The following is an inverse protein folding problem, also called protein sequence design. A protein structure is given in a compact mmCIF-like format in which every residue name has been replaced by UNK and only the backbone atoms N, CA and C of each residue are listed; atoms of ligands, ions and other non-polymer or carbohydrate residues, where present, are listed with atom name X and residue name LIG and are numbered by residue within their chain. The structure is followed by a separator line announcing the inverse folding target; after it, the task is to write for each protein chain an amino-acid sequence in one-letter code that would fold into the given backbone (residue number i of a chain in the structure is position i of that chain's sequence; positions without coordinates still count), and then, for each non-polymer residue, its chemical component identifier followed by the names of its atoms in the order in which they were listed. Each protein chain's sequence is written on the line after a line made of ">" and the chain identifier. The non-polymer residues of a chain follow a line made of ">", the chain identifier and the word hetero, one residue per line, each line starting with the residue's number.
data_IF_641686786627
#
_entry.id   IF_641686786627
#
_cell.length_a   1.000
_cell.length_b   1.000
_cell.length_c   1.000
_cell.angle_alpha   90.00
_cell.angle_beta   90.00
_cell.angle_gamma   90.00
#
_symmetry.space_group_name_H-M   'P 1'
#
loop_
_entity.id
_entity.type
_entity.pdbx_description
1 polymer ?
#
# COMPACT_ATOMS: atom_id res chain seq x y z
N UNK A 1 21.03 28.95 11.89
CA UNK A 1 21.13 29.57 10.52
C UNK A 1 21.14 28.03 9.74
N UNK A 2 20.06 27.39 9.24
CA UNK A 2 18.80 28.03 8.55
C UNK A 2 19.23 27.66 7.31
N UNK A 3 18.33 26.98 6.38
CA UNK A 3 17.83 26.83 5.07
C UNK A 3 18.95 25.70 3.86
N UNK A 4 18.21 24.75 3.71
CA UNK A 4 18.50 23.99 2.86
C UNK A 4 17.15 23.92 2.26
N UNK A 5 16.66 24.68 1.02
CA UNK A 5 15.46 24.72 0.39
C UNK A 5 14.57 23.19 -0.18
N UNK A 6 13.93 23.14 0.08
CA UNK A 6 12.81 21.67 0.44
C UNK A 6 11.85 22.47 -0.96
N UNK A 7 12.31 21.97 -2.36
CA UNK A 7 12.20 22.68 -3.43
C UNK A 7 10.46 22.36 -3.40
N UNK A 8 9.85 23.83 -3.68
CA UNK A 8 8.22 23.48 -3.77
C UNK A 8 7.43 22.34 -5.11
N UNK A 9 8.38 21.74 -6.13
CA UNK A 9 8.07 20.55 -6.72
C UNK A 9 7.41 19.44 -5.94
N UNK A 10 8.11 18.74 -4.97
CA UNK A 10 7.50 18.21 -3.87
C UNK A 10 6.43 17.75 -3.55
N UNK A 11 5.98 19.22 -3.02
CA UNK A 11 4.93 19.56 -2.59
C UNK A 11 3.79 19.06 -3.76
N UNK A 12 3.94 19.79 -4.98
CA UNK A 12 2.39 19.42 -6.12
C UNK A 12 3.06 17.86 -6.58
N UNK A 13 3.73 17.46 -6.52
CA UNK A 13 4.36 16.31 -6.37
C UNK A 13 3.32 15.01 -5.38
N UNK A 14 3.07 15.67 -3.98
CA UNK A 14 2.36 14.94 -3.25
C UNK A 14 0.92 14.93 -3.31
N UNK A 15 0.56 16.44 -4.34
CA UNK A 15 -0.81 16.64 -4.11
C UNK A 15 -1.33 15.71 -5.38
N UNK A 16 -0.76 15.51 -6.26
CA UNK A 16 -0.93 14.73 -7.79
C UNK A 16 -1.26 13.38 -7.22
N UNK A 17 -0.05 12.63 -6.35
CA UNK A 17 -0.17 11.36 -5.93
C UNK A 17 -1.33 11.33 -5.12
N UNK A 18 -1.86 12.27 -4.25
CA UNK A 18 -2.79 12.41 -3.41
C UNK A 18 -4.32 11.79 -4.14
N UNK A 19 -4.50 13.04 -5.07
CA UNK A 19 -5.46 13.14 -5.88
C UNK A 19 -6.31 11.73 -6.61
N UNK A 20 -4.86 11.18 -7.47
CA UNK A 20 -5.01 9.83 -8.16
C UNK A 20 -5.15 8.23 -7.19
N UNK A 21 -4.88 8.64 -5.57
CA UNK A 21 -4.96 7.69 -4.99
C UNK A 21 -6.70 8.01 -4.32
N UNK A 22 -6.80 9.20 -4.43
CA UNK A 22 -8.91 9.57 -4.36
C UNK A 22 -9.25 8.95 -5.40
N UNK A 23 -9.10 9.17 -6.63
CA UNK A 23 -9.75 8.71 -7.73
C UNK A 23 -10.06 7.11 -7.99
N UNK A 24 -8.56 6.39 -7.58
CA UNK A 24 -8.46 4.85 -7.57
C UNK A 24 -9.60 4.38 -6.30
N UNK A 25 -9.84 4.76 -5.26
CA UNK A 25 -10.89 4.89 -4.22
C UNK A 25 -11.77 5.04 -4.90
N UNK A 26 -12.24 5.81 -5.68
CA UNK A 26 -13.73 6.18 -5.70
C UNK A 26 -13.86 4.79 -7.04
N UNK A 27 -12.98 4.62 -7.48
CA UNK A 27 -13.33 3.07 -9.03
C UNK A 27 -13.44 1.97 -8.46
N UNK A 28 -13.17 1.85 -6.90
CA UNK A 28 -13.18 0.74 -6.08
C UNK A 28 -14.21 0.72 -5.58
N UNK A 29 -15.27 1.59 -4.65
CA UNK A 29 -16.29 1.80 -4.18
C UNK A 29 -17.40 1.66 -5.41
N UNK A 30 -17.09 2.32 -7.09
CA UNK A 30 -18.37 1.98 -7.98
C UNK A 30 -18.02 0.46 -8.22
N UNK A 31 -16.63 -0.18 -8.22
CA UNK A 31 -16.65 -1.11 -8.83
C UNK A 31 -17.54 -2.39 -7.85
N UNK A 32 -17.12 -2.59 -6.48
CA UNK A 32 -18.16 -2.93 -5.15
C UNK A 32 -19.14 -2.98 -6.04
N UNK A 33 -20.08 -1.69 -6.02
CA UNK A 33 -21.81 -1.05 -6.47
C UNK A 33 -22.40 -2.01 -7.39
N UNK A 34 -21.44 -2.82 -8.16
CA UNK A 34 -21.79 -3.29 -9.73
C UNK A 34 -21.74 -4.84 -9.40
N UNK A 35 -20.92 -5.36 -8.85
CA UNK A 35 -21.15 -6.67 -8.57
C UNK A 35 -22.41 -7.64 -7.84
N UNK A 36 -23.04 -7.89 -8.30
CA UNK A 36 -24.27 -8.87 -8.28
C UNK A 36 -24.90 -9.08 -6.78
N UNK A 37 -26.31 -9.06 -6.64
CA UNK A 37 -27.31 -9.44 -5.51
C UNK A 37 -26.76 -10.36 -4.95
N UNK A 38 -27.08 -10.05 -3.82
CA UNK A 38 -27.00 -11.35 -2.54
C UNK A 38 -28.39 -11.24 -1.70
N UNK A 39 -28.58 -12.72 -0.65
CA UNK A 39 -29.87 -12.73 0.35
C UNK A 39 -29.81 -11.51 1.52
N UNK A 40 -30.85 -11.54 2.11
CA UNK A 40 -31.10 -10.42 3.18
C UNK A 40 -30.38 -10.65 4.14
N UNK A 41 -29.22 -11.49 4.49
CA UNK A 41 -28.43 -11.47 5.63
C UNK A 41 -26.58 -10.82 5.23
N UNK A 42 -26.43 -10.98 3.81
CA UNK A 42 -25.30 -10.41 3.52
C UNK A 42 -25.46 -8.84 3.02
N UNK A 43 -26.68 -8.36 3.24
CA UNK A 43 -27.36 -7.01 3.28
C UNK A 43 -26.75 -6.12 4.69
N UNK A 44 -26.09 -6.82 5.47
CA UNK A 44 -25.89 -6.23 6.91
C UNK A 44 -24.24 -5.71 6.87
N UNK A 45 -23.83 -7.50 6.77
CA UNK A 45 -22.21 -6.95 6.27
C UNK A 45 -21.34 -6.04 5.23
N UNK A 46 -22.19 -5.97 4.40
CA UNK A 46 -21.95 -5.53 2.84
C UNK A 46 -22.27 -3.73 3.44
N UNK A 47 -23.16 -3.70 4.29
CA UNK A 47 -23.55 -1.97 4.77
C UNK A 47 -22.48 -1.46 5.12
N UNK A 48 -22.19 -2.55 6.31
CA UNK A 48 -21.01 -2.21 7.30
C UNK A 48 -19.49 -1.79 6.79
N UNK A 49 -19.09 -2.69 5.74
CA UNK A 49 -18.48 -2.29 4.85
C UNK A 49 -18.01 -1.13 4.40
N UNK A 50 -19.30 -1.06 3.79
CA UNK A 50 -19.66 -0.01 2.78
C UNK A 50 -19.97 1.60 3.90
N UNK A 51 -20.19 1.47 4.87
CA UNK A 51 -20.44 2.63 5.92
C UNK A 51 -18.86 2.71 6.62
N UNK A 52 -18.19 2.17 6.78
CA UNK A 52 -16.67 1.79 7.10
C UNK A 52 -15.48 2.68 6.03
N UNK A 53 -16.19 2.14 5.10
CA UNK A 53 -15.33 3.18 3.70
C UNK A 53 -16.07 4.46 4.14
N UNK A 54 -17.81 4.39 3.56
CA UNK A 54 -18.14 5.89 3.38
C UNK A 54 -17.91 6.74 4.77
N UNK A 55 -17.53 6.65 5.71
CA UNK A 55 -16.83 7.26 6.83
C UNK A 55 -15.48 7.78 6.41
N UNK A 56 -14.66 6.96 5.69
CA UNK A 56 -13.59 6.96 5.69
C UNK A 56 -13.61 8.17 4.31
N UNK A 57 -14.58 8.67 3.80
CA UNK A 57 -14.55 9.23 2.25
C UNK A 57 -15.48 10.50 2.69
N UNK A 58 -15.88 11.12 3.70
CA UNK A 58 -16.79 11.95 4.15
C UNK A 58 -15.52 12.80 5.15
N UNK A 59 -14.69 13.76 4.99
CA UNK A 59 -14.75 14.70 5.49
C UNK A 59 -15.41 15.20 6.12
N UNK A 60 -15.62 15.24 7.75
CA UNK A 60 -16.92 16.25 8.49
C UNK A 60 -16.76 17.20 8.60
N UNK A 61 -16.63 18.26 7.11
CA UNK A 61 -16.47 19.66 7.61
C UNK A 61 -17.69 19.85 7.39
N UNK A 62 -18.23 20.03 8.64
CA UNK A 62 -19.63 20.96 8.86
C UNK A 62 -19.10 22.45 8.51
N UNK A 63 -20.55 22.53 7.04
CA UNK A 63 -19.91 23.60 6.43
C UNK A 63 -20.63 25.17 6.91
N UNK A 64 -19.99 25.40 8.37
CA UNK A 64 -20.86 26.86 8.85
C UNK A 64 -19.86 27.82 9.10
N UNK A 65 -18.19 27.31 9.56
CA UNK A 65 -17.15 28.13 9.90
C UNK A 65 -16.35 28.50 8.66
N UNK A 66 -16.33 28.33 7.25
CA UNK A 66 -15.65 28.57 5.87
C UNK A 66 -16.18 30.17 5.08
N UNK A 67 -17.83 30.54 5.50
CA UNK A 67 -17.91 31.69 5.22
C UNK A 67 -17.78 32.96 6.03
N UNK A 68 -17.61 32.88 7.03
CA UNK A 68 -16.97 34.22 8.02
C UNK A 68 -15.16 34.03 8.16
N UNK A 69 -14.28 33.78 7.05
CA UNK A 69 -12.82 33.80 7.58
C UNK A 69 -12.52 34.41 6.22
N UNK A 70 -13.51 34.92 5.21
CA UNK A 70 -13.24 35.54 3.82
C UNK A 70 -13.47 37.33 4.14
N UNK A 71 -13.73 37.59 5.52
CA UNK A 71 -14.68 39.08 5.71
C UNK A 71 -13.56 39.54 6.68
N UNK A 72 -12.65 38.98 7.21
CA UNK A 72 -11.46 39.08 8.56
C UNK A 72 -10.16 39.74 7.86
N UNK A 73 -9.90 39.31 6.65
CA UNK A 73 -8.65 39.51 5.76
C UNK A 73 -8.36 41.04 5.18
N UNK A 74 -9.75 41.33 4.32
CA UNK A 74 -10.19 42.59 3.91
C UNK A 74 -10.10 44.09 4.64
N UNK A 75 -10.40 43.71 6.19
CA UNK A 75 -10.19 44.79 6.88
C UNK A 75 -8.69 45.17 7.64
N UNK A 76 -7.90 44.64 7.10
CA UNK A 76 -6.26 44.82 7.41
C UNK A 76 -5.34 45.23 6.44
N UNK A 77 -5.75 45.76 5.34
CA UNK A 77 -4.98 46.40 3.98
C UNK A 77 -5.55 47.92 3.66
N UNK A 78 -6.87 48.08 4.90
CA UNK A 78 -7.02 49.82 4.60
C UNK A 78 -6.86 50.61 5.46
N UNK A 79 -5.62 50.00 6.02
CA UNK A 79 -5.42 51.10 7.09
C UNK A 79 -3.78 51.22 7.66
N UNK A 80 -3.17 51.71 6.33
CA UNK A 80 -2.33 52.59 6.23
C UNK A 80 -1.67 53.74 4.73
N UNK A 81 -2.42 54.86 5.15
CA UNK A 81 -1.47 56.25 4.23
C UNK A 81 -2.41 57.06 4.20
N UNK A 82 -2.80 57.74 5.04
CA UNK A 82 -3.25 59.18 4.97
C UNK A 82 -2.47 60.05 3.87
N UNK A 83 -2.67 60.85 2.68
CA UNK A 83 -2.32 61.81 2.58
C UNK A 83 -0.77 62.82 2.75
N UNK A 84 -0.35 62.92 1.11
CA UNK A 84 -0.78 64.19 0.16
C UNK A 84 0.23 64.46 -0.34
N UNK A 85 0.56 64.58 -1.44
CA UNK A 85 0.08 65.74 -2.75
C UNK A 85 0.58 65.70 -3.91
N UNK A 86 -0.45 66.11 -4.64
CA UNK A 86 -0.54 66.63 -6.09
C UNK A 86 0.59 66.57 -6.98
N UNK A 87 0.45 65.49 -8.03
CA UNK A 87 -0.52 66.01 -9.46
C UNK A 87 0.43 67.49 -10.06
N UNK A 88 1.90 66.76 -11.14
CA UNK A 88 1.44 67.73 -12.56
C UNK A 88 2.38 66.47 -13.40
N UNK A 89 1.69 66.64 -14.19
CA UNK A 89 1.99 66.48 -15.95
C UNK A 89 1.55 65.17 -16.74
N UNK A 90 0.45 64.36 -16.27
CA UNK A 90 0.14 63.56 -17.51
C UNK A 90 0.30 64.59 -19.08
N UNK A 91 0.96 64.00 -19.42
CA UNK A 91 1.36 65.23 -20.85
C UNK A 91 2.10 64.31 -21.86
N UNK A 92 2.85 63.11 -21.65
CA UNK A 92 4.18 62.23 -21.96
C UNK A 92 3.03 60.41 -22.55
N UNK A 93 2.46 60.17 -21.89
CA UNK A 93 1.70 58.90 -22.47
C UNK A 93 0.94 58.39 -23.93
N UNK A 94 0.79 59.52 -24.42
CA UNK A 94 0.04 59.16 -25.67
C UNK A 94 0.85 59.02 -26.77
N UNK A 95 2.34 59.28 -27.06
CA UNK A 95 3.42 59.16 -28.05
C UNK A 95 3.95 57.66 -27.75
N UNK A 96 3.61 56.51 -27.04
CA UNK A 96 4.69 55.55 -26.87
C UNK A 96 3.37 54.62 -27.35
N UNK A 97 2.26 55.03 -27.33
CA UNK A 97 0.98 53.97 -27.74
C UNK A 97 0.85 53.44 -29.35
N UNK A 98 1.45 54.52 -30.27
CA UNK A 98 1.24 54.43 -31.62
C UNK A 98 2.40 53.56 -32.24
N UNK A 99 3.51 53.21 -31.53
CA UNK A 99 4.54 52.91 -32.30
C UNK A 99 4.74 51.17 -31.95
N UNK A 100 3.95 50.59 -31.14
CA UNK A 100 3.46 49.08 -31.02
C UNK A 100 3.04 48.14 -31.69
N UNK A 101 2.63 48.95 -32.64
CA UNK A 101 1.60 48.03 -33.69
C UNK A 101 2.05 47.84 -35.01
N UNK A 102 3.30 47.72 -35.20
CA UNK A 102 3.72 47.60 -36.70
C UNK A 102 4.96 46.63 -36.80
N UNK A 103 5.54 45.89 -35.58
CA UNK A 103 6.36 45.05 -35.31
C UNK A 103 6.26 43.98 -34.76
N UNK A 104 4.80 43.30 -34.80
CA UNK A 104 4.61 41.93 -34.15
C UNK A 104 3.86 41.40 -35.08
N UNK A 105 3.95 41.00 -36.56
CA UNK A 105 3.73 40.33 -37.39
C UNK A 105 4.29 39.11 -38.01
N UNK A 106 5.91 39.49 -37.81
CA UNK A 106 7.27 39.02 -38.79
C UNK A 106 7.64 37.83 -37.81
N UNK A 107 7.57 38.73 -36.49
CA UNK A 107 8.37 37.71 -35.31
C UNK A 107 8.01 36.36 -35.11
N UNK A 108 6.30 36.28 -35.03
CA UNK A 108 5.76 35.33 -34.49
C UNK A 108 5.21 33.98 -35.42
N UNK A 109 5.81 34.35 -36.94
CA UNK A 109 5.88 33.62 -38.27
C UNK A 109 7.27 32.73 -38.29
N UNK A 110 8.42 33.66 -37.52
CA UNK A 110 9.96 32.77 -37.39
C UNK A 110 9.92 31.94 -36.40
N UNK A 111 9.88 32.53 -35.10
CA UNK A 111 9.59 31.92 -33.87
C UNK A 111 8.54 30.22 -34.19
N UNK A 112 7.34 30.16 -34.92
CA UNK A 112 6.51 28.99 -35.16
C UNK A 112 7.62 27.74 -36.51
N UNK A 113 8.15 28.79 -37.10
CA UNK A 113 9.19 27.37 -37.98
C UNK A 113 9.98 27.31 -37.82
N UNK A 114 10.65 27.21 -36.42
CA UNK A 114 12.11 26.81 -35.86
C UNK A 114 11.55 26.42 -34.57
N UNK A 115 10.61 25.42 -34.08
CA UNK A 115 10.09 24.49 -32.96
C UNK A 115 10.06 23.11 -32.86
N UNK A 116 9.40 22.73 -34.45
CA UNK A 116 9.26 21.57 -34.77
C UNK A 116 10.33 20.82 -34.75
N UNK A 117 11.43 20.66 -34.01
CA UNK A 117 12.45 20.01 -33.94
C UNK A 117 12.22 18.66 -33.31
N UNK A 118 11.04 17.87 -34.12
CA UNK A 118 10.89 16.78 -33.59
C UNK A 118 12.07 15.94 -33.09
N UNK A 119 12.70 15.86 -31.89
CA UNK A 119 13.26 15.09 -31.53
C UNK A 119 13.65 13.70 -31.93
N UNK A 120 13.72 12.84 -33.05
CA UNK A 120 13.87 11.29 -33.25
C UNK A 120 14.55 10.62 -31.94
N UNK A 121 13.64 10.43 -31.62
CA UNK A 121 15.26 9.03 -30.43
C UNK A 121 15.60 7.77 -31.72
N UNK A 122 16.92 8.18 -31.23
CA UNK A 122 17.51 6.49 -32.03
C UNK A 122 18.56 6.05 -31.27
N UNK A 123 17.57 4.65 -31.27
CA UNK A 123 18.36 3.49 -30.62
C UNK A 123 18.43 2.47 -31.46
N UNK A 124 19.69 1.38 -31.27
CA UNK A 124 19.84 -0.10 -32.00
C UNK A 124 19.08 -0.72 -31.64
N UNK A 125 17.95 -1.11 -32.83
CA UNK A 125 17.04 -2.22 -32.69
C UNK A 125 17.71 -3.44 -32.61
N UNK A 126 18.84 -3.73 -33.09
CA UNK A 126 19.14 -5.38 -32.80
C UNK A 126 20.50 -5.73 -32.21
N UNK A 127 21.50 -6.98 -32.22
CA UNK A 127 22.49 -6.97 -31.31
C UNK A 127 23.30 -5.73 -31.60
N UNK A 128 24.42 -5.70 -30.35
CA UNK A 128 25.42 -4.63 -30.40
C UNK A 128 26.61 -5.13 -29.92
N UNK A 129 27.98 -4.96 -30.36
CA UNK A 129 29.31 -4.58 -29.98
C UNK A 129 29.41 -4.16 -28.91
N UNK A 130 29.17 -3.50 -28.75
CA UNK A 130 29.12 -2.14 -27.64
C UNK A 130 28.19 -1.55 -26.53
N UNK A 131 28.25 -1.92 -25.66
CA UNK A 131 26.77 -1.92 -25.02
C UNK A 131 25.95 -0.48 -24.89
N UNK A 132 25.25 -0.17 -25.55
CA UNK A 132 24.18 1.04 -26.02
C UNK A 132 22.86 1.32 -25.05
N UNK A 133 22.33 2.30 -24.16
CA UNK A 133 21.20 2.96 -23.37
C UNK A 133 20.37 2.26 -24.67
N UNK A 134 18.97 1.55 -23.91
CA UNK A 134 18.10 1.27 -24.40
C UNK A 134 16.96 2.36 -23.77
N UNK A 135 16.12 2.54 -24.18
CA UNK A 135 14.83 3.53 -24.35
C UNK A 135 14.14 2.97 -22.66
N UNK A 136 13.77 3.97 -22.07
CA UNK A 136 12.94 3.34 -21.15
C UNK A 136 14.25 3.64 -19.23
N UNK A 137 13.62 2.65 -18.40
CA UNK A 137 13.98 2.87 -17.23
C UNK A 137 14.22 1.34 -16.72
N UNK A 138 13.11 0.45 -17.63
CA UNK A 138 13.35 -0.76 -17.27
C UNK A 138 13.64 -2.14 -18.50
N UNK A 139 13.79 -1.67 -19.55
CA UNK A 139 14.33 -1.83 -20.84
C UNK A 139 16.00 -1.99 -20.74
N UNK A 140 16.58 -3.34 -20.65
CA UNK A 140 18.34 -3.40 -21.04
C UNK A 140 17.67 -4.71 -22.53
N UNK A 141 19.34 -4.61 -22.27
CA UNK A 141 20.40 -5.78 -22.86
C UNK A 141 20.79 -7.29 -22.40
N UNK A 142 20.51 -8.15 -23.15
CA UNK A 142 21.01 -9.23 -22.37
C UNK A 142 22.50 -9.53 -23.27
N UNK A 143 23.50 -10.10 -22.60
CA UNK A 143 24.90 -10.56 -22.74
C UNK A 143 24.37 -11.92 -23.64
N UNK A 144 24.69 -11.81 -24.93
CA UNK A 144 24.67 -13.58 -25.54
C UNK A 144 25.95 -14.29 -26.00
N UNK A 145 27.01 -13.48 -25.82
CA UNK A 145 28.54 -14.02 -26.23
C UNK A 145 29.18 -13.20 -25.81
N UNK A 146 30.32 -13.47 -25.01
CA UNK A 146 31.51 -12.58 -24.51
C UNK A 146 32.57 -14.06 -24.65
N UNK A 147 33.32 -13.72 -25.62
CA UNK A 147 34.31 -14.66 -26.31
C UNK A 147 35.51 -13.70 -26.47
N UNK A 148 36.71 -14.79 -26.83
CA UNK A 148 37.95 -13.67 -27.69
C UNK A 148 37.44 -12.82 -28.98
N UNK A 149 36.62 -12.59 -29.74
CA UNK A 149 35.95 -12.07 -30.57
C UNK A 149 35.22 -10.90 -30.23
N UNK A 150 35.03 -10.60 -28.49
CA UNK A 150 34.48 -9.76 -27.98
C UNK A 150 32.98 -9.85 -27.55
N UNK A 151 32.03 -9.25 -27.16
CA UNK A 151 31.01 -9.18 -26.19
C UNK A 151 29.70 -8.46 -27.21
N UNK A 152 28.73 -9.95 -27.15
CA UNK A 152 27.51 -9.36 -28.03
C UNK A 152 26.22 -9.54 -27.54
N UNK A 153 25.84 -8.42 -27.22
CA UNK A 153 24.55 -7.75 -26.65
C UNK A 153 23.35 -7.86 -27.57
N UNK A 154 22.39 -8.74 -26.78
CA UNK A 154 21.02 -8.84 -27.40
C UNK A 154 20.46 -7.38 -28.10
N UNK A 155 19.06 -7.64 -28.44
CA UNK A 155 18.30 -6.54 -28.72
C UNK A 155 17.78 -5.70 -27.29
N UNK A 156 16.98 -4.78 -27.17
CA UNK A 156 16.35 -3.96 -25.86
C UNK A 156 14.84 -4.78 -25.88
N UNK A 157 14.95 -5.19 -24.29
CA UNK A 157 14.11 -5.61 -24.10
C UNK A 157 13.43 -6.08 -23.05
N UNK A 158 12.22 -6.71 -22.08
CA UNK A 158 12.81 -7.15 -20.71
C UNK A 158 13.47 -8.00 -20.49
N UNK A 159 14.09 -7.58 -19.11
CA UNK A 159 15.14 -8.57 -18.54
C UNK A 159 14.26 -9.89 -18.25
N UNK A 160 15.19 -11.10 -18.11
CA UNK A 160 14.41 -12.52 -17.89
C UNK A 160 14.37 -12.51 -16.27
N UNK A 161 13.31 -13.29 -15.53
CA UNK A 161 12.77 -13.45 -14.60
C UNK A 161 14.31 -13.60 -13.24
N UNK A 162 14.63 -13.03 -12.14
CA UNK A 162 15.52 -13.09 -11.48
C UNK A 162 16.86 -12.10 -11.95
N UNK A 163 16.48 -11.01 -13.09
CA UNK A 163 17.24 -10.43 -13.59
C UNK A 163 16.74 -8.62 -13.57
N UNK A 164 17.76 -7.75 -13.36
CA UNK A 164 17.16 -6.68 -13.52
C UNK A 164 18.22 -6.17 -14.24
N UNK A 165 17.51 -4.31 -15.28
CA UNK A 165 18.68 -3.82 -15.99
C UNK A 165 19.84 -2.63 -14.69
N UNK A 166 21.01 -3.06 -14.86
CA UNK A 166 21.87 -1.95 -13.64
C UNK A 166 21.83 -0.76 -14.29
N UNK A 167 22.82 0.49 -13.95
CA UNK A 167 23.25 1.85 -14.47
C UNK A 167 23.94 1.94 -16.03
N UNK A 168 24.52 0.35 -16.12
CA UNK A 168 25.17 0.48 -17.57
C UNK A 168 23.98 -0.25 -18.47
N UNK A 169 22.96 -0.04 -18.38
CA UNK A 169 21.76 -0.28 -19.27
C UNK A 169 21.45 -1.96 -19.74
N UNK A 170 22.53 -2.80 -18.99
CA UNK A 170 22.77 -4.62 -19.11
C UNK A 170 21.24 -5.04 -18.29
N UNK A 171 21.14 -6.15 -18.93
CA UNK A 171 20.44 -7.09 -17.64
C UNK A 171 21.96 -8.06 -16.83
N UNK A 172 21.36 -7.83 -15.36
CA UNK A 172 22.38 -8.38 -14.32
C UNK A 172 21.97 -9.26 -13.73
N UNK A 173 22.07 -10.69 -13.48
CA UNK A 173 21.42 -11.08 -12.11
C UNK A 173 21.32 -10.46 -10.92
N UNK A 174 20.27 -11.05 -10.42
CA UNK A 174 19.73 -10.02 -8.93
C UNK A 174 20.58 -11.33 -8.08
N UNK A 175 21.61 -10.85 -7.10
CA UNK A 175 22.34 -11.90 -6.10
C UNK A 175 22.27 -11.19 -4.82
N UNK A 176 21.69 -9.94 -4.41
CA UNK A 176 21.24 -9.74 -3.14
C UNK A 176 20.38 -10.45 -2.45
N UNK A 177 20.50 -10.23 -1.06
CA UNK A 177 19.18 -11.20 -0.22
C UNK A 177 18.33 -10.03 0.29
N UNK A 178 17.05 -10.22 0.50
CA UNK A 178 16.08 -9.62 1.17
C UNK A 178 16.10 -8.73 2.22
N UNK A 179 16.35 -7.58 2.50
CA UNK A 179 16.61 -6.74 3.71
C UNK A 179 15.24 -7.31 4.83
N UNK A 180 15.78 -6.77 6.00
CA UNK A 180 14.81 -7.38 7.07
C UNK A 180 13.56 -6.46 6.90
N UNK A 181 13.58 -5.53 6.60
CA UNK A 181 12.25 -4.55 5.97
C UNK A 181 11.57 -6.03 4.93
N UNK A 182 12.22 -6.22 3.89
CA UNK A 182 11.51 -7.24 2.96
C UNK A 182 11.02 -8.18 3.24
N UNK A 183 11.47 -9.11 4.63
CA UNK A 183 11.12 -10.40 5.15
C UNK A 183 9.72 -10.06 6.10
N UNK A 184 9.72 -8.57 6.63
CA UNK A 184 8.80 -8.34 7.73
C UNK A 184 7.23 -7.99 6.36
N UNK A 185 7.89 -7.54 5.37
CA UNK A 185 6.68 -7.36 4.07
C UNK A 185 6.17 -8.64 3.76
N UNK A 186 7.08 -9.67 3.40
CA UNK A 186 6.54 -11.03 2.94
C UNK A 186 5.74 -12.01 4.44
N UNK A 187 6.14 -11.34 5.36
CA UNK A 187 5.38 -11.91 6.78
C UNK A 187 4.33 -11.30 6.93
N UNK A 188 4.16 -9.90 7.03
CA UNK A 188 2.49 -9.23 6.87
C UNK A 188 1.93 -9.73 5.88
N UNK A 189 2.62 -10.30 4.68
CA UNK A 189 1.47 -10.82 3.27
C UNK A 189 0.60 -11.98 3.82
N UNK A 190 1.92 -12.96 4.30
CA UNK A 190 1.25 -13.96 5.05
C UNK A 190 0.37 -14.22 5.98
N UNK A 191 0.71 -13.18 7.13
CA UNK A 191 -0.04 -12.64 8.11
C UNK A 191 -1.66 -12.40 8.31
N UNK A 192 -1.62 -11.43 6.79
CA UNK A 192 -2.52 -11.23 6.50
C UNK A 192 -3.72 -12.41 6.12
N UNK A 193 -3.27 -12.98 4.83
CA UNK A 193 -3.78 -14.27 4.53
C UNK A 193 -4.35 -14.79 5.90
N UNK A 194 -3.72 -15.51 6.76
CA UNK A 194 -3.71 -16.34 7.80
C UNK A 194 -4.98 -15.51 9.06
N UNK A 195 -5.09 -14.62 9.13
CA UNK A 195 -6.00 -13.49 10.02
C UNK A 195 -6.86 -13.39 9.28
N UNK A 196 -7.19 -13.04 8.01
CA UNK A 196 -8.27 -13.49 7.31
C UNK A 196 -8.78 -14.21 6.76
N UNK A 197 -8.32 -15.72 7.36
CA UNK A 197 -8.92 -16.95 7.58
C UNK A 197 -9.25 -16.87 9.02
N UNK A 198 -8.80 -17.05 9.66
CA UNK A 198 -9.11 -16.82 11.41
C UNK A 198 -10.70 -16.51 11.19
N UNK A 199 -10.49 -14.94 10.51
CA UNK A 199 -11.34 -13.81 10.97
C UNK A 199 -12.85 -14.46 9.75
N UNK A 200 -12.81 -15.39 9.33
CA UNK A 200 -13.66 -16.21 8.12
C UNK A 200 -14.25 -16.94 9.35
N UNK A 201 -12.91 -17.72 9.96
CA UNK A 201 -13.78 -19.09 10.54
C UNK A 201 -14.50 -18.56 11.94
N UNK A 202 -14.32 -17.63 12.44
CA UNK A 202 -14.70 -17.21 13.68
C UNK A 202 -16.55 -16.27 13.33
N UNK A 203 -16.12 -15.89 12.37
CA UNK A 203 -17.13 -15.38 11.34
C UNK A 203 -18.59 -16.09 10.81
N UNK A 204 -18.25 -17.64 10.76
CA UNK A 204 -18.96 -18.32 9.82
C UNK A 204 -19.31 -20.09 10.56
N UNK A 205 -18.49 -20.04 12.12
CA UNK A 205 -18.80 -20.79 12.72
C UNK A 205 -19.93 -20.77 13.61
N UNK A 206 -20.72 -21.23 13.93
CA UNK A 206 -21.55 -20.80 14.55
C UNK A 206 -21.74 -21.41 16.04
N UNK A 207 -20.75 -21.41 16.41
CA UNK A 207 -19.82 -22.54 17.45
C UNK A 207 -19.45 -21.92 18.53
N UNK A 208 -19.26 -21.84 19.90
CA UNK A 208 -18.95 -21.02 20.88
C UNK A 208 -17.30 -20.94 20.66
N UNK A 209 -16.40 -19.27 21.01
CA UNK A 209 -15.24 -19.36 20.65
C UNK A 209 -14.85 -20.42 21.83
N UNK A 210 -13.88 -21.30 21.56
CA UNK A 210 -13.08 -22.39 22.14
C UNK A 210 -13.83 -23.62 22.41
N UNK A 211 -14.83 -24.14 21.47
CA UNK A 211 -14.58 -25.76 21.01
C UNK A 211 -13.85 -26.20 20.57
N UNK A 212 -13.42 -27.58 20.75
CA UNK A 212 -12.49 -28.50 20.03
C UNK A 212 -12.54 -28.60 18.95
N UNK A 213 -13.46 -28.23 18.21
CA UNK A 213 -13.87 -27.76 16.64
C UNK A 213 -13.22 -26.66 15.87
N UNK A 214 -13.71 -25.80 16.53
CA UNK A 214 -13.11 -24.52 16.21
C UNK A 214 -11.86 -24.05 16.66
N UNK A 215 -10.92 -24.83 17.63
CA UNK A 215 -9.56 -25.02 18.01
C UNK A 215 -8.96 -25.75 16.62
N UNK A 216 -9.58 -26.91 16.04
CA UNK A 216 -8.91 -27.53 15.32
C UNK A 216 -8.84 -26.78 14.24
N UNK A 217 -10.00 -26.30 13.60
CA UNK A 217 -9.91 -25.66 12.31
C UNK A 217 -9.25 -24.58 12.62
N UNK A 218 -8.82 -23.49 13.36
CA UNK A 218 -7.80 -22.74 13.64
C UNK A 218 -6.23 -23.31 13.47
N UNK A 219 -6.03 -23.53 13.90
CA UNK A 219 -4.59 -25.13 13.72
C UNK A 219 -4.53 -25.70 12.99
N UNK A 220 -5.64 -26.20 12.20
CA UNK A 220 -5.26 -26.12 10.43
C UNK A 220 -5.32 -25.30 9.43
N UNK A 221 -5.61 -23.95 9.60
CA UNK A 221 -5.52 -23.15 9.21
C UNK A 221 -4.00 -22.44 9.37
N UNK A 222 -3.55 -22.58 10.52
CA UNK A 222 -1.95 -21.95 10.62
C UNK A 222 -1.08 -23.28 10.07
N UNK A 223 -1.35 -24.06 10.43
CA UNK A 223 -0.93 -25.16 9.70
C UNK A 223 -0.24 -25.33 7.70
N UNK A 224 -1.72 -25.07 7.58
CA UNK A 224 -1.74 -24.93 6.14
C UNK A 224 -0.76 -23.42 5.80
N UNK A 225 -1.08 -22.57 6.33
CA UNK A 225 -0.36 -21.60 5.97
C UNK A 225 0.93 -21.32 5.78
N UNK A 226 1.61 -22.28 7.21
CA UNK A 226 2.55 -22.63 7.56
C UNK A 226 4.00 -23.86 6.92
N UNK A 227 2.73 -24.15 6.16
CA UNK A 227 3.46 -25.07 4.93
C UNK A 227 3.15 -24.90 3.98
N UNK A 228 1.95 -23.66 3.29
CA UNK A 228 2.44 -23.38 2.43
C UNK A 228 3.66 -22.00 1.95
N UNK A 229 4.03 -21.58 3.16
CA UNK A 229 5.36 -20.74 3.27
C UNK A 229 6.23 -21.52 3.08
N UNK A 230 6.87 -22.44 3.91
CA UNK A 230 7.73 -23.40 3.79
C UNK A 230 8.32 -23.67 2.23
N UNK A 231 6.96 -24.09 1.31
CA UNK A 231 6.76 -24.91 -0.02
C UNK A 231 7.42 -23.26 -0.91
N UNK A 232 6.48 -22.28 -0.19
CA UNK A 232 6.79 -20.75 -1.33
C UNK A 232 8.19 -20.66 -1.25
N UNK A 233 8.95 -20.54 -0.20
CA UNK A 233 10.43 -19.77 -0.25
C UNK A 233 11.66 -21.11 -1.07
N UNK A 234 10.79 -22.60 -0.47
CA UNK A 234 11.46 -23.71 -1.31
C UNK A 234 11.37 -23.96 -2.95
N UNK A 235 10.46 -23.46 -3.48
CA UNK A 235 10.18 -23.14 -4.75
C UNK A 235 10.68 -21.96 -5.89
N UNK A 236 11.22 -21.30 -4.51
CA UNK A 236 11.75 -19.47 -5.42
C UNK A 236 13.44 -19.60 -5.60
N UNK A 237 13.79 -19.43 -6.06
CA UNK A 237 15.69 -19.09 -6.23
C UNK A 237 16.08 -18.86 -5.17
N UNK A 238 17.13 -19.62 -4.72
CA UNK A 238 18.02 -21.07 -4.93
C UNK A 238 17.01 -22.13 -4.45
N UNK A 239 16.64 -22.88 -5.80
CA UNK A 239 15.42 -24.06 -5.43
C UNK A 239 15.98 -24.75 -4.13
N UNK A 240 15.19 -25.55 -3.14
CA UNK A 240 15.45 -26.38 -2.49
C UNK A 240 16.24 -25.60 -1.12
N UNK A 241 16.02 -24.21 -1.23
CA UNK A 241 17.03 -23.93 -0.06
C UNK A 241 15.80 -22.68 0.81
N UNK A 242 15.92 -22.20 2.22
CA UNK A 242 15.10 -21.48 2.35
C UNK A 242 15.65 -19.61 2.77
N UNK A 243 16.59 -19.77 1.51
CA UNK A 243 17.34 -18.42 1.48
C UNK A 243 16.66 -17.81 -0.29
N UNK A 244 16.90 -16.44 -0.09
CA UNK A 244 15.69 -15.84 -1.25
C UNK A 244 16.91 -15.08 -2.11
N UNK A 245 16.97 -15.20 -3.15
CA UNK A 245 17.98 -13.95 -4.33
C UNK A 245 16.82 -12.56 -4.22
N UNK A 246 17.09 -11.87 -4.02
CA UNK A 246 16.02 -10.34 -4.47
C UNK A 246 17.13 -9.44 -5.04
N UNK A 247 16.20 -8.92 -5.89
CA UNK A 247 16.46 -7.05 -6.68
C UNK A 247 16.19 -6.57 -5.63
N UNK A 248 16.80 -5.27 -5.02
CA UNK A 248 16.71 -4.11 -4.06
C UNK A 248 15.25 -3.51 -4.38
N UNK A 249 14.48 -3.01 -4.25
CA UNK A 249 13.53 -2.02 -4.25
C UNK A 249 14.29 -0.71 -4.29
N UNK A 250 14.00 0.15 -5.40
CA UNK A 250 14.42 1.89 -5.47
C UNK A 250 13.57 2.57 -5.16
N UNK A 251 12.26 2.35 -6.09
CA UNK A 251 10.77 2.88 -6.36
C UNK A 251 9.83 2.45 -6.29
N UNK A 252 9.40 3.35 -6.32
CA UNK A 252 7.73 2.70 -6.28
C UNK A 252 7.35 2.52 -7.69
N UNK A 253 7.72 2.55 -8.74
CA UNK A 253 7.71 2.34 -10.26
C UNK A 253 8.03 1.09 -10.30
N UNK A 254 9.07 0.41 -9.71
CA UNK A 254 9.80 -0.60 -9.71
C UNK A 254 8.55 -1.77 -9.50
N UNK A 255 7.23 -1.88 -8.74
CA UNK A 255 6.01 -2.49 -8.54
C UNK A 255 5.17 -2.42 -10.06
N UNK A 256 6.20 -1.42 -10.97
CA UNK A 256 4.89 -0.99 -12.27
C UNK A 256 5.08 -0.93 -13.39
N UNK A 257 6.09 -1.63 -13.26
CA UNK A 257 7.01 -1.86 -14.48
C UNK A 257 6.17 -1.66 -16.23
N UNK A 258 5.17 -2.05 -16.13
CA UNK A 258 4.01 -2.31 -17.22
C UNK A 258 3.53 -0.98 -17.59
N UNK A 259 3.78 0.32 -16.67
CA UNK A 259 3.32 1.58 -17.11
C UNK A 259 4.47 2.28 -17.64
N UNK A 260 5.44 1.54 -17.76
CA UNK A 260 6.74 2.37 -18.35
C UNK A 260 7.73 1.62 -19.36
N UNK A 261 6.46 1.61 -20.24
CA UNK A 261 7.04 0.60 -21.51
C UNK A 261 7.26 1.70 -22.43
N UNK A 262 8.61 2.12 -22.77
CA UNK A 262 8.74 3.13 -23.58
C UNK A 262 8.16 3.26 -25.33
N UNK A 263 7.59 4.26 -25.74
CA UNK A 263 7.26 4.08 -27.47
C UNK A 263 8.25 4.87 -28.35
N UNK A 264 9.27 4.80 -28.51
CA UNK A 264 10.84 5.31 -29.10
C UNK A 264 9.68 5.56 -30.66
N UNK A 265 9.95 6.89 -31.19
CA UNK A 265 9.46 7.55 -32.32
C UNK A 265 7.88 6.98 -32.55
N UNK A 266 7.45 6.60 -31.27
CA UNK A 266 5.90 6.46 -31.35
C UNK A 266 5.29 5.21 -32.65
N UNK A 267 6.57 4.67 -33.10
CA UNK A 267 6.76 3.11 -34.14
C UNK A 267 6.16 2.02 -33.36
N UNK A 268 6.33 1.64 -32.32
CA UNK A 268 6.42 0.23 -31.88
C UNK A 268 6.32 0.90 -30.13
N UNK A 269 5.56 -0.17 -29.04
CA UNK A 269 5.95 0.15 -27.68
C UNK A 269 6.90 -0.88 -27.37
N UNK A 270 7.86 -0.74 -27.14
CA UNK A 270 8.90 -2.05 -26.45
C UNK A 270 8.54 -2.45 -25.22
N UNK A 271 8.09 -3.96 -24.88
CA UNK A 271 7.42 -4.39 -24.05
C UNK A 271 8.63 -4.20 -22.90
N UNK A 272 8.91 -3.97 -22.00
CA UNK A 272 10.02 -3.55 -20.68
C UNK A 272 9.47 -4.15 -19.85
N UNK A 273 8.18 -4.84 -19.62
CA UNK A 273 7.36 -5.29 -18.35
C UNK A 273 8.24 -6.53 -18.03
N UNK A 274 8.48 -6.22 -16.33
CA UNK A 274 9.56 -7.24 -16.07
C UNK A 274 9.36 -7.26 -14.15
N UNK A 275 9.39 -8.21 -13.33
CA UNK A 275 9.78 -8.10 -11.97
C UNK A 275 10.73 -7.67 -11.53
N UNK A 276 10.88 -6.07 -11.27
CA UNK A 276 12.05 -5.55 -11.22
C UNK A 276 12.12 -5.70 -9.20
N UNK A 277 11.27 -5.83 -8.89
CA UNK A 277 11.44 -6.08 -7.27
C UNK A 277 11.27 -7.62 -7.12
N UNK A 278 11.82 -8.62 -7.46
CA UNK A 278 12.14 -9.90 -7.84
C UNK A 278 12.59 -10.24 -6.29
N UNK A 279 12.01 -11.50 -5.47
CA UNK A 279 10.73 -12.68 -5.90
C UNK A 279 9.39 -11.54 -5.02
N UNK A 280 9.73 -10.34 -4.36
CA UNK A 280 8.76 -9.56 -3.49
C UNK A 280 7.15 -9.85 -4.31
N UNK A 281 7.08 -9.59 -5.45
CA UNK A 281 5.77 -9.61 -6.27
C UNK A 281 5.03 -10.99 -6.44
N UNK A 282 5.53 -11.42 -7.09
CA UNK A 282 5.46 -13.31 -7.43
C UNK A 282 5.62 -13.99 -6.05
N UNK A 283 6.05 -14.29 -5.56
CA UNK A 283 6.26 -15.02 -4.14
C UNK A 283 4.88 -15.09 -3.30
N UNK A 284 4.40 -13.35 -3.02
CA UNK A 284 2.79 -13.65 -2.28
C UNK A 284 1.72 -14.23 -3.08
N UNK A 285 1.99 -14.63 -4.63
CA UNK A 285 1.03 -15.05 -5.72
C UNK A 285 1.32 -16.65 -5.11
N UNK A 286 2.53 -16.97 -5.40
CA UNK A 286 2.79 -18.65 -5.08
C UNK A 286 2.19 -18.91 -3.78
N UNK A 287 2.49 -18.00 -2.39
CA UNK A 287 2.01 -18.41 -1.50
C UNK A 287 0.58 -18.75 -0.89
N UNK A 288 -0.36 -17.85 -1.86
CA UNK A 288 -1.89 -17.80 -1.69
C UNK A 288 -2.10 -18.69 -2.59
N UNK A 289 -1.59 -19.42 -3.88
CA UNK A 289 -1.93 -20.18 -4.69
C UNK A 289 -1.88 -21.24 -3.84
N UNK A 290 -0.54 -21.85 -2.80
CA UNK A 290 -0.18 -22.88 -1.82
C UNK A 290 -1.39 -23.26 -1.00
N UNK A 291 -1.73 -21.74 -0.19
CA UNK A 291 -2.72 -21.40 0.81
C UNK A 291 -3.90 -22.21 0.27
N UNK A 292 -4.34 -21.63 -1.21
CA UNK A 292 -5.61 -22.48 -1.99
C UNK A 292 -5.80 -24.10 -1.41
N UNK A 293 -4.23 -24.41 -2.47
CA UNK A 293 -3.87 -25.68 -2.15
C UNK A 293 -4.31 -26.68 -1.55
N UNK A 294 -3.81 -26.10 -0.51
CA UNK A 294 -3.12 -27.01 1.20
C UNK A 294 -4.58 -26.65 2.20
N UNK A 295 -5.49 -25.63 1.77
CA UNK A 295 -6.91 -25.72 1.94
C UNK A 295 -7.77 -27.13 1.68
N UNK A 296 -7.31 -26.77 0.15
CA UNK A 296 -8.64 -28.02 -0.73
C UNK A 296 -8.14 -29.42 0.01
N UNK A 297 -6.91 -29.64 0.08
CA UNK A 297 -6.08 -31.20 0.03
C UNK A 297 -6.12 -31.37 1.86
N UNK A 298 -5.73 -30.26 2.91
CA UNK A 298 -5.57 -30.68 3.80
C UNK A 298 -7.13 -30.61 5.18
N UNK A 299 -7.49 -29.47 4.62
CA UNK A 299 -8.96 -28.98 5.60
C UNK A 299 -9.39 -30.08 5.82
N UNK A 300 -10.37 -30.84 4.00
CA UNK A 300 -10.96 -31.85 4.38
C UNK A 300 -10.81 -32.75 4.75
N UNK A 301 -9.65 -33.77 4.95
CA UNK A 301 -9.40 -34.64 5.81
C UNK A 301 -8.89 -34.20 7.12
N UNK A 302 -8.27 -33.27 7.53
CA UNK A 302 -8.58 -32.60 9.24
C UNK A 302 -10.13 -32.84 9.21
N UNK A 303 -10.64 -32.14 8.64
CA UNK A 303 -12.05 -32.32 9.08
C UNK A 303 -13.15 -33.72 9.47
N UNK A 304 -13.00 -34.63 8.08
CA UNK A 304 -12.85 -36.12 8.67
C UNK A 304 -12.80 -36.89 9.70
N UNK A 305 -10.77 -36.82 9.95
CA UNK A 305 -10.29 -37.19 10.66
C UNK A 305 -10.82 -36.84 12.30
N UNK A 306 -11.04 -35.61 12.30
CA UNK A 306 -11.25 -35.16 13.76
C UNK A 306 -12.98 -35.35 13.85
N UNK A 307 -13.70 -35.70 13.30
CA UNK A 307 -15.17 -35.74 13.20
C UNK A 307 -16.06 -34.48 12.95
N UNK A 308 -15.39 -33.67 12.26
CA UNK A 308 -16.23 -32.27 12.21
C UNK A 308 -16.80 -31.94 10.79
N UNK A 309 -17.71 -33.18 10.98
CA UNK A 309 -18.59 -33.29 9.53
C UNK A 309 -20.35 -32.83 9.73
N UNK A 310 -20.32 -31.43 9.76
CA UNK A 310 -20.87 -30.71 9.53
C UNK A 310 -21.17 -29.69 8.32
N UNK A 311 -22.32 -29.37 7.79
CA UNK A 311 -22.52 -28.65 6.35
C UNK A 311 -22.25 -27.07 6.90
N UNK A 312 -22.27 -26.56 8.45
CA UNK A 312 -21.75 -25.57 8.76
C UNK A 312 -20.20 -25.18 8.62
N UNK A 313 -19.30 -26.65 8.70
CA UNK A 313 -18.14 -26.34 8.84
C UNK A 313 -17.10 -26.34 7.30
N UNK A 314 -18.23 -26.31 6.74
CA UNK A 314 -18.05 -26.34 5.42
C UNK A 314 -17.67 -24.84 4.56
N UNK A 315 -18.50 -23.86 5.50
CA UNK A 315 -18.83 -22.34 4.51
C UNK A 315 -17.91 -22.06 4.79
N UNK A 316 -16.95 -21.77 6.14
CA UNK A 316 -14.90 -21.37 5.94
C UNK A 316 -14.22 -21.67 4.88
N UNK A 317 -14.72 -22.63 4.46
CA UNK A 317 -13.67 -23.48 3.25
C UNK A 317 -14.38 -22.41 1.93
N UNK A 318 -15.84 -22.32 2.03
CA UNK A 318 -15.99 -21.95 0.92
C UNK A 318 -15.80 -20.22 0.76
N UNK A 319 -16.03 -19.34 1.74
CA UNK A 319 -15.37 -18.27 2.22
C UNK A 319 -13.60 -17.94 2.03
N UNK A 320 -12.86 -18.95 2.45
CA UNK A 320 -11.60 -18.96 2.06
C UNK A 320 -11.07 -19.05 0.66
N UNK A 321 -12.06 -19.69 -0.18
CA UNK A 321 -11.98 -19.89 -1.73
C UNK A 321 -12.25 -18.54 -2.72
N UNK A 322 -13.05 -17.46 -1.67
CA UNK A 322 -13.07 -16.59 -2.36
C UNK A 322 -12.08 -15.36 -1.47
N UNK A 323 -12.13 -15.79 -0.46
CA UNK A 323 -10.70 -14.13 0.04
C UNK A 323 -9.75 -14.44 -0.62
N UNK A 324 -9.22 -15.69 -0.70
CA UNK A 324 -7.35 -15.82 -1.34
C UNK A 324 -7.23 -14.76 -2.86
N UNK A 325 -8.00 -15.04 -3.88
CA UNK A 325 -8.00 -14.48 -5.18
C UNK A 325 -8.83 -12.91 -4.88
N UNK A 326 -9.25 -12.19 -4.08
CA UNK A 326 -9.28 -11.37 -3.55
C UNK A 326 -8.67 -10.45 -3.01
N UNK A 327 -7.93 -11.26 -2.46
CA UNK A 327 -6.42 -10.78 -1.64
C UNK A 327 -5.41 -11.05 -2.88
N UNK A 328 -5.19 -11.77 -3.48
CA UNK A 328 -4.09 -11.71 -4.73
C UNK A 328 -4.58 -10.32 -5.66
N UNK A 329 -5.83 -10.02 -6.23
CA UNK A 329 -6.26 -9.34 -6.89
C UNK A 329 -5.82 -7.79 -6.19
N UNK A 330 -5.90 -7.73 -4.80
CA UNK A 330 -5.59 -6.39 -4.29
C UNK A 330 -4.10 -6.10 -3.81
N UNK A 331 -3.41 -7.53 -3.50
CA UNK A 331 -1.73 -7.38 -4.48
C UNK A 331 -1.50 -7.23 -5.25
N UNK A 332 -2.17 -7.74 -6.91
CA UNK A 332 -1.78 -7.38 -8.24
C UNK A 332 -1.92 -5.91 -8.46
N UNK A 333 -2.84 -5.20 -7.72
CA UNK A 333 -3.18 -4.00 -8.20
C UNK A 333 -2.12 -2.88 -7.17
N UNK A 334 -1.96 -3.36 -6.16
CA UNK A 334 -1.18 -2.32 -4.96
C UNK A 334 -0.45 -2.86 -4.02
N UNK A 335 0.56 -3.74 -4.98
CA UNK A 335 1.33 -4.13 -4.16
C UNK A 335 2.58 -3.16 -3.38
N UNK A 336 3.16 -2.56 -4.54
CA UNK A 336 3.85 -1.38 -4.33
C UNK A 336 3.51 -0.58 -3.29
N UNK A 337 2.17 -0.05 -3.35
CA UNK A 337 1.39 0.70 -1.89
C UNK A 337 1.52 -0.16 -0.59
N UNK A 338 1.00 -1.20 -0.92
CA UNK A 338 1.20 -2.08 0.45
C UNK A 338 2.11 -2.06 1.28
N UNK A 339 3.40 -2.24 0.07
CA UNK A 339 4.74 -2.05 0.48
C UNK A 339 4.84 -1.41 1.20
N UNK A 340 5.17 0.01 1.32
CA UNK A 340 5.35 1.26 1.75
C UNK A 340 4.36 1.50 2.78
N UNK A 341 3.24 1.20 2.54
CA UNK A 341 2.29 1.37 3.97
C UNK A 341 1.34 0.39 4.85
N UNK A 342 2.41 -0.69 4.89
CA UNK A 342 2.21 -2.04 5.71
C UNK A 342 2.17 -1.93 6.96
N UNK A 343 3.35 -1.33 7.34
CA UNK A 343 3.53 -0.80 9.29
C UNK A 343 2.66 -0.07 9.58
N UNK A 344 1.76 0.96 8.69
CA UNK A 344 0.51 1.61 9.19
C UNK A 344 -0.38 1.13 9.34
N UNK A 345 -0.79 -0.13 8.07
CA UNK A 345 -2.36 -0.58 7.89
C UNK A 345 -1.72 -1.50 9.78
N UNK A 346 -0.82 -2.29 9.78
CA UNK A 346 -1.06 -3.33 10.46
C UNK A 346 -1.13 -2.61 11.84
N UNK A 347 -0.18 -1.45 12.52
CA UNK A 347 -0.58 -0.23 13.36
C UNK A 347 -2.26 -0.23 13.29
N UNK A 348 -2.43 0.30 12.71
CA UNK A 348 -4.48 1.18 12.29
C UNK A 348 -4.99 -0.25 12.82
N UNK A 349 -5.25 -1.58 11.97
CA UNK A 349 -5.85 -1.73 12.67
C UNK A 349 -5.59 -3.07 14.13
N UNK A 350 -4.70 -3.49 14.44
CA UNK A 350 -4.29 -3.43 15.64
C UNK A 350 -5.15 -2.51 16.50
N UNK A 351 -4.80 -1.28 16.66
CA UNK A 351 -5.31 -0.41 17.62
C UNK A 351 -7.48 -0.20 17.29
N UNK A 352 -7.71 -0.27 16.05
CA UNK A 352 -8.94 -0.89 15.69
C UNK A 352 -9.97 -1.76 16.40
N UNK A 353 -8.94 -2.98 16.00
CA UNK A 353 -9.50 -4.20 16.47
C UNK A 353 -9.42 -4.47 17.92
N UNK A 354 -8.35 -3.75 18.94
CA UNK A 354 -7.83 -3.46 19.88
C UNK A 354 -9.28 -2.78 20.61
N UNK A 355 -9.26 -1.46 20.09
CA UNK A 355 -10.51 -0.61 20.55
C UNK A 355 -12.18 -1.57 20.63
N UNK A 356 -12.00 -2.03 19.77
CA UNK A 356 -13.44 -2.73 19.54
C UNK A 356 -13.22 -3.85 20.42
N UNK A 357 -12.21 -4.85 20.89
CA UNK A 357 -12.15 -5.94 21.93
C UNK A 357 -12.93 -4.95 22.90
N UNK A 358 -12.46 -4.14 23.27
CA UNK A 358 -12.93 -3.25 25.37
C UNK A 358 -13.66 -2.72 24.83
N UNK A 359 -14.78 -2.09 23.43
CA UNK A 359 -15.69 -1.24 23.53
C UNK A 359 -17.14 -2.66 23.23
N UNK A 360 -16.74 -3.81 23.17
CA UNK A 360 -18.05 -4.89 23.29
C UNK A 360 -17.90 -5.39 24.41
N UNK A 361 -17.33 -5.23 25.55
CA UNK A 361 -17.79 -5.52 26.99
C UNK A 361 -19.12 -4.79 27.40
N UNK A 362 -19.71 -5.83 28.75
CA UNK A 362 -20.80 -4.69 29.39
C UNK A 362 -20.53 -4.07 30.36
N UNK A 363 -19.64 -4.20 30.99
CA UNK A 363 -19.03 -3.36 31.64
C UNK A 363 -18.07 -2.39 31.41
N UNK A 364 -17.70 -1.46 31.40
CA UNK A 364 -17.11 -0.28 30.86
C UNK A 364 -16.26 0.14 32.27
N UNK A 365 -16.53 -0.21 33.10
CA UNK A 365 -15.82 0.50 34.61
C UNK A 365 -13.91 -0.16 34.45
N UNK A 366 -13.08 0.38 34.99
CA UNK A 366 -11.70 0.67 34.42
C UNK A 366 -11.19 -0.60 35.38
N UNK A 367 -11.94 -1.00 36.72
CA UNK A 367 -11.30 -2.22 37.13
C UNK A 367 -11.93 -3.24 36.60
N UNK A 368 -13.12 -3.35 36.32
CA UNK A 368 -13.77 -4.32 35.51
C UNK A 368 -13.10 -5.27 33.94
N UNK A 369 -12.48 -3.70 33.21
CA UNK A 369 -11.86 -3.94 32.40
C UNK A 369 -10.66 -4.83 32.34
N UNK A 370 -9.84 -4.23 33.98
CA UNK A 370 -8.32 -5.03 34.01
C UNK A 370 -8.54 -6.44 34.71
N UNK A 371 -9.64 -6.32 35.24
CA UNK A 371 -9.66 -7.68 36.15
C UNK A 371 -10.46 -8.60 34.81
N UNK A 372 -10.77 -8.84 34.28
CA UNK A 372 -11.05 -9.49 33.02
C UNK A 372 -10.73 -9.83 32.30
N UNK A 373 -9.34 -8.83 31.57
CA UNK A 373 -8.37 -8.78 31.01
C UNK A 373 -7.40 -9.73 31.25
N UNK A 374 -6.83 -9.96 32.78
CA UNK A 374 -5.72 -10.28 33.14
C UNK A 374 -6.56 -11.93 33.83
N UNK A 375 -7.80 -11.85 33.95
CA UNK A 375 -8.40 -12.97 34.84
C UNK A 375 -9.01 -14.33 34.01
N UNK A 376 -9.24 -13.47 32.58
CA UNK A 376 -10.34 -14.60 31.47
C UNK A 376 -8.52 -14.65 30.54
N UNK A 377 -8.39 -16.12 30.68
CA UNK A 377 -7.09 -16.56 29.59
C UNK A 377 -7.44 -15.98 28.14
N UNK A 378 -8.93 -16.29 27.69
CA UNK A 378 -9.54 -16.08 26.03
C UNK A 378 -8.96 -14.36 25.92
N UNK A 379 -8.92 -13.59 27.22
CA UNK A 379 -9.05 -12.00 26.44
C UNK A 379 -7.93 -11.35 26.71
N UNK A 380 -7.09 -12.30 27.86
CA UNK A 380 -5.59 -11.84 27.89
C UNK A 380 -5.07 -12.38 26.26
N UNK A 381 -5.12 -13.63 25.78
CA UNK A 381 -4.41 -14.07 24.89
C UNK A 381 -5.20 -13.02 23.40
N UNK A 382 -5.86 -12.66 23.54
CA UNK A 382 -6.12 -11.35 22.54
C UNK A 382 -5.66 -10.27 22.42
N UNK A 383 -5.31 -9.91 23.88
CA UNK A 383 -4.81 -8.32 24.04
C UNK A 383 -3.56 -8.72 23.97
N UNK A 384 -2.68 -9.66 24.21
CA UNK A 384 -1.38 -10.27 23.76
C UNK A 384 -1.12 -10.38 22.23
N UNK A 385 -2.23 -10.87 21.59
CA UNK A 385 -2.31 -11.10 20.27
C UNK A 385 -2.13 -9.65 19.59
N UNK A 386 -2.90 -8.66 20.13
CA UNK A 386 -3.27 -7.67 19.46
C UNK A 386 -1.90 -7.00 20.07
N UNK A 387 -1.39 -7.23 21.32
CA UNK A 387 0.12 -6.49 21.10
C UNK A 387 1.14 -6.89 20.32
N UNK A 388 1.70 -7.76 20.05
CA UNK A 388 2.31 -8.66 19.21
C UNK A 388 1.96 -8.16 17.67
N UNK A 389 0.62 -7.93 17.25
CA UNK A 389 0.54 -7.69 15.74
C UNK A 389 0.78 -5.67 16.11
N UNK A 390 0.61 -4.77 16.81
CA UNK A 390 1.16 -3.70 17.09
C UNK A 390 2.47 -3.45 16.96
N UNK A 391 3.39 -4.29 18.30
CA UNK A 391 4.75 -4.46 18.11
C UNK A 391 5.57 -4.69 16.41
N UNK A 392 4.62 -5.54 16.06
CA UNK A 392 5.37 -6.22 14.50
C UNK A 392 5.26 -4.70 13.52
N UNK A 393 3.93 -4.09 13.96
CA UNK A 393 4.07 -2.66 13.00
C UNK A 393 4.72 -1.68 13.40
N UNK A 394 5.39 -1.34 14.14
CA UNK A 394 5.99 -0.85 15.17
C UNK A 394 7.46 -0.70 14.62
N UNK A 395 7.91 -2.16 15.01
CA UNK A 395 9.04 -2.91 14.58
C UNK A 395 9.93 -2.31 12.86
N UNK A 396 8.60 -2.51 11.90
CA UNK A 396 8.53 -2.67 10.58
C UNK A 396 8.72 -1.19 10.30
N UNK A 397 7.92 -0.08 11.10
CA UNK A 397 8.07 1.56 10.85
C UNK A 397 9.28 1.68 11.50
N UNK A 398 10.19 1.30 12.44
CA UNK A 398 11.22 1.81 13.22
C UNK A 398 12.76 1.20 12.46
N UNK A 399 12.39 0.02 11.84
CA UNK A 399 13.57 -0.23 10.87
C UNK A 399 14.10 0.37 9.79
N UNK A 400 12.56 0.76 9.19
CA UNK A 400 12.43 1.92 8.12
C UNK A 400 13.27 3.22 8.21
N UNK A 401 13.19 4.05 9.87
CA UNK A 401 13.23 5.41 9.93
C UNK A 401 14.58 5.15 10.90
N UNK A 402 14.73 4.70 12.39
CA UNK A 402 15.60 4.73 12.93
C UNK A 402 15.84 3.80 14.10
N UNK A 403 16.65 2.82 13.45
CA UNK A 403 16.48 1.24 14.41
C UNK A 403 17.43 1.61 15.58
N UNK A 404 18.12 2.76 16.24
CA UNK A 404 18.36 3.44 17.45
C UNK A 404 17.64 2.83 18.23
N UNK A 405 16.21 3.55 18.05
CA UNK A 405 14.85 3.97 18.62
C UNK A 405 14.42 2.62 19.01
N UNK A 406 14.32 1.34 18.25
CA UNK A 406 13.64 0.17 18.77
C UNK A 406 13.29 -0.29 19.79
N UNK A 407 14.04 -0.16 20.83
CA UNK A 407 14.14 -0.48 22.24
C UNK A 407 13.02 -0.16 22.85
N UNK A 408 13.42 1.35 23.00
CA UNK A 408 12.08 2.35 23.69
C UNK A 408 10.91 2.32 22.64
N UNK A 409 10.52 2.56 21.44
CA UNK A 409 9.46 2.17 20.65
C UNK A 409 8.74 0.99 21.01
N UNK A 410 9.45 -0.22 21.79
CA UNK A 410 8.61 -1.15 21.61
C UNK A 410 8.45 -1.56 23.27
N UNK A 411 8.46 -0.38 24.06
CA UNK A 411 7.69 0.08 26.07
C UNK A 411 6.38 0.74 25.41
N UNK A 412 6.45 1.22 24.22
CA UNK A 412 4.93 1.82 23.88
C UNK A 412 3.89 1.00 23.39
N UNK A 413 4.47 -0.72 22.99
CA UNK A 413 3.48 -1.74 22.55
C UNK A 413 2.11 -1.84 23.59
N UNK A 414 2.39 -2.17 24.92
CA UNK A 414 1.10 -1.87 25.72
C UNK A 414 0.33 -0.53 25.89
N UNK A 415 0.95 0.41 25.16
CA UNK A 415 0.19 1.78 25.55
C UNK A 415 -1.33 1.85 25.11
N UNK A 416 -1.85 1.41 23.95
CA UNK A 416 -3.22 1.74 23.21
C UNK A 416 -3.97 0.59 24.60
N UNK A 417 -3.80 -0.52 25.03
CA UNK A 417 -4.27 -1.40 26.21
C UNK A 417 -4.50 -0.01 27.71
N UNK A 418 -3.46 0.53 27.90
CA UNK A 418 -3.38 1.01 29.10
C UNK A 418 -4.10 2.68 28.92
N UNK A 419 -4.29 3.00 28.12
CA UNK A 419 -4.40 4.16 27.65
C UNK A 419 -6.28 3.91 27.70
N UNK A 420 -6.41 3.10 26.90
CA UNK A 420 -8.28 2.51 26.85
C UNK A 420 -8.62 2.55 28.03
N UNK A 421 -8.04 1.49 28.96
CA UNK A 421 -8.60 1.06 30.39
C UNK A 421 -8.55 2.57 31.35
N UNK A 422 -7.66 3.10 31.09
CA UNK A 422 -7.76 4.47 31.60
C UNK A 422 -8.44 5.43 31.73
N UNK A 423 -8.41 5.84 30.11
CA UNK A 423 -9.90 6.62 29.57
C UNK A 423 -11.06 5.84 30.11
N UNK A 424 -11.60 5.06 29.74
CA UNK A 424 -12.78 4.56 30.07
C UNK A 424 -13.46 4.99 31.24
N UNK A 425 -12.62 5.09 32.33
CA UNK A 425 -12.90 6.47 33.57
C UNK A 425 -13.90 7.58 33.10
N UNK A 426 -13.37 8.21 32.35
CA UNK A 426 -14.31 9.42 31.43
C UNK A 426 -15.21 9.11 30.39
N UNK A 427 -15.40 7.98 29.61
CA UNK A 427 -16.18 7.91 28.60
C UNK A 427 -17.31 6.96 29.31
N UNK A 428 -17.38 6.92 30.54
CA UNK A 428 -18.40 5.92 31.42
C UNK A 428 -20.19 6.35 30.86
N UNK A 429 -20.81 5.93 30.07
CA UNK A 429 -22.05 6.46 30.12
C UNK A 429 -22.87 6.68 31.39
N UNK A 430 -22.65 5.73 32.33
CA UNK A 430 -23.38 5.75 33.76
C UNK A 430 -23.32 6.64 34.38
N UNK A 431 -22.16 8.04 34.53
CA UNK A 431 -21.78 8.80 34.80
C UNK A 431 -22.55 10.14 34.47
N UNK A 432 -23.10 9.98 33.03
CA UNK A 432 -23.90 11.34 32.68
C UNK A 432 -25.44 10.99 32.91
N UNK A 433 -25.77 10.41 33.90
CA UNK A 433 -27.27 10.07 34.05
C UNK A 433 -27.55 10.45 35.62
N UNK A 434 -26.63 11.03 36.87
CA UNK A 434 -26.44 11.04 37.32
C UNK A 434 -26.39 12.42 38.23
N UNK A 435 -26.28 13.41 37.05
CA UNK A 435 -26.02 14.70 37.57
C UNK A 435 -27.23 15.66 36.57
#
# INVERSE_FOLDING_TARGET
>A
MFHRSIRTEELSQAELDWSSGLTAQKQLVKLLNTSVNPSKSGLTAQKQLVKLLNTWVKPNVTGQTAQNLSQSEYKWLNSSKTTGQTAQNLGQAEYIRRNCSRTTGQAVLLITLQCSLVFSYYFDKGNVTVLTKCPGYYCGRQLIANDENGTVWGPCGACPRSYRVNTSWACSECTDSPSVYDWMYISFMALLGLLSQWYCIELLLSTPQFTLKSLTTHMSALLESLMSIFITLLVHEPYGQLSLKSCTVVRLADWYTVFHNPNPNYEEVLQCAQEAVYPLYSLVFVHYGLCVLMLLLVRPWVHKIFHVVDHEASRPIYAALYLFPTLTLIHGLAAGLIYYAFPYIIILLSLMSHAFHFASRADQSWRALLQETISNFHNLTVVVGHWVLHGFGLVALTMWVQPQLLATILILVPLPTLLYVVLSRFTDPVKFHND
#
